data_IF_632754470442
#
_entry.id   IF_632754470442
#
_cell.length_a   1.000
_cell.length_b   1.000
_cell.length_c   1.000
_cell.angle_alpha   90.00
_cell.angle_beta   90.00
_cell.angle_gamma   90.00
#
_symmetry.space_group_name_H-M   'P 1'
#
loop_
_entity.id
_entity.type
_entity.pdbx_description
1 polymer ?
#
# COMPACT_ATOMS: atom_id res chain seq x y z
N UNK A 1 -4.49 8.91 14.84
CA UNK A 1 -4.46 8.40 13.84
C UNK A 1 -5.64 8.36 12.87
N UNK A 2 -5.94 8.21 11.86
CA UNK A 2 -7.52 7.72 11.22
C UNK A 2 -6.34 7.42 9.91
N UNK A 3 -7.17 5.97 9.34
CA UNK A 3 -6.81 5.52 7.95
C UNK A 3 -7.55 4.96 7.39
N UNK A 4 -7.87 4.87 6.25
CA UNK A 4 -9.22 4.80 5.28
C UNK A 4 -8.20 3.72 3.92
N UNK A 5 -8.60 2.52 4.04
CA UNK A 5 -7.93 2.15 2.52
C UNK A 5 -9.14 2.75 1.25
N UNK A 6 -9.17 3.32 0.49
CA UNK A 6 -10.21 3.95 -0.32
C UNK A 6 -10.56 3.17 -1.52
N UNK A 7 -9.51 2.85 -2.38
CA UNK A 7 -9.42 1.33 -3.00
C UNK A 7 -7.91 0.72 -2.92
N UNK A 8 -8.14 -0.85 -3.41
CA UNK A 8 -6.99 -1.79 -3.23
C UNK A 8 -7.12 -2.59 -4.22
N UNK A 9 -6.08 -2.89 -5.61
CA UNK A 9 -6.13 -4.15 -6.35
C UNK A 9 -5.22 -3.20 -7.71
N UNK A 10 -5.55 -4.11 -9.15
CA UNK A 10 -5.17 -3.74 -10.00
C UNK A 10 -5.85 -2.85 -11.32
N UNK A 11 -6.92 -2.26 -10.11
CA UNK A 11 -7.88 -1.08 -10.70
C UNK A 11 -7.85 0.38 -10.49
N UNK A 12 -6.51 -0.30 -9.08
CA UNK A 12 -6.10 1.27 -8.62
C UNK A 12 -6.05 0.79 -6.99
N UNK A 13 -5.23 1.45 -6.50
CA UNK A 13 -4.80 1.65 -5.06
C UNK A 13 -4.65 3.04 -4.52
N UNK A 14 -5.61 3.24 -3.65
CA UNK A 14 -5.40 4.67 -3.05
C UNK A 14 -5.63 4.36 -0.92
N UNK A 15 -4.84 4.65 -0.22
CA UNK A 15 -5.17 4.61 1.04
C UNK A 15 -4.81 5.97 1.59
N UNK A 16 -5.94 6.60 2.40
CA UNK A 16 -5.89 7.72 3.42
C UNK A 16 -5.31 7.24 4.58
N UNK A 17 -4.34 8.61 5.16
CA UNK A 17 -3.88 8.47 6.78
C UNK A 17 -4.20 10.02 7.19
N UNK A 18 -5.22 10.47 8.34
CA UNK A 18 -4.78 11.59 9.02
C UNK A 18 -4.08 11.45 9.72
N UNK A 19 -3.48 12.15 10.56
CA UNK A 19 -2.68 12.52 11.80
C UNK A 19 -3.01 13.59 12.11
N UNK A 20 -2.52 14.33 13.45
CA UNK A 20 -2.72 15.31 13.75
C UNK A 20 -2.77 16.42 13.32
N UNK A 21 -1.42 16.70 12.05
CA UNK A 21 -0.79 17.87 11.20
C UNK A 21 -1.34 17.70 10.19
N UNK A 22 -1.66 16.58 9.45
CA UNK A 22 -1.42 16.06 7.80
C UNK A 22 -2.32 15.02 7.65
N UNK A 23 -2.57 15.38 6.55
CA UNK A 23 -3.93 14.47 5.76
C UNK A 23 -2.88 14.09 4.32
N UNK A 24 -2.63 12.73 4.34
CA UNK A 24 -1.64 12.14 3.40
C UNK A 24 -2.47 10.62 2.85
N UNK A 25 -2.06 10.80 0.90
CA UNK A 25 -2.94 9.61 0.75
C UNK A 25 -1.19 9.23 0.15
N UNK A 26 -1.30 7.71 0.32
CA UNK A 26 -0.71 6.71 -0.18
C UNK A 26 -1.54 6.27 -1.22
N UNK A 27 -0.22 6.42 -2.80
CA UNK A 27 -0.58 5.99 -4.04
C UNK A 27 -1.76 7.13 -4.34
N UNK A 28 -2.26 7.05 -5.81
CA UNK A 28 -3.38 7.86 -6.12
C UNK A 28 -3.79 7.09 -7.78
N UNK A 29 -3.69 5.98 -7.14
CA UNK A 29 -3.87 4.35 -8.68
C UNK A 29 -5.03 4.63 -9.51
N UNK A 30 -6.28 5.19 -8.83
CA UNK A 30 -7.62 5.22 -9.50
C UNK A 30 -7.99 6.60 -9.84
N UNK A 31 -9.32 6.77 -10.60
CA UNK A 31 -9.32 8.17 -10.75
C UNK A 31 -9.78 9.35 -9.58
N UNK A 32 -9.42 10.31 -9.92
CA UNK A 32 -9.59 11.55 -9.27
C UNK A 32 -11.09 11.92 -8.67
N UNK A 33 -12.20 11.61 -9.74
CA UNK A 33 -13.77 11.81 -8.99
C UNK A 33 -13.92 10.65 -7.93
N UNK A 34 -13.29 8.84 -8.12
CA UNK A 34 -13.81 8.40 -7.13
C UNK A 34 -13.06 8.75 -6.04
N UNK A 35 -11.43 9.52 -5.90
CA UNK A 35 -10.61 9.54 -4.68
C UNK A 35 -11.85 10.57 -4.05
N UNK A 36 -12.31 11.71 -4.61
CA UNK A 36 -12.87 12.37 -3.90
C UNK A 36 -14.02 12.58 -3.40
N UNK A 37 -14.93 11.70 -4.01
CA UNK A 37 -16.16 11.00 -3.30
C UNK A 37 -15.87 10.31 -2.35
N UNK A 38 -14.83 9.43 -1.84
CA UNK A 38 -14.98 8.25 -0.78
C UNK A 38 -13.87 9.68 0.70
N UNK A 39 -12.90 10.72 0.00
CA UNK A 39 -12.84 11.54 0.99
C UNK A 39 -13.73 12.42 1.59
N UNK A 40 -14.88 13.04 0.36
CA UNK A 40 -15.43 13.28 1.22
C UNK A 40 -16.85 13.20 1.69
N UNK A 41 -17.10 11.34 2.40
CA UNK A 41 -17.40 10.73 2.97
C UNK A 41 -16.60 10.81 4.92
N UNK A 42 -15.63 11.12 4.30
CA UNK A 42 -14.48 10.91 5.60
C UNK A 42 -14.62 12.81 5.92
N UNK A 43 -15.36 13.44 5.47
CA UNK A 43 -15.24 14.86 5.63
C UNK A 43 -14.42 15.43 5.28
N UNK A 44 -13.31 15.06 4.35
CA UNK A 44 -12.31 15.56 3.60
C UNK A 44 -12.22 16.24 2.21
N UNK A 45 -11.75 16.67 1.59
CA UNK A 45 -11.76 17.77 0.00
C UNK A 45 -10.14 17.55 -0.37
N UNK A 46 -10.04 17.26 -1.73
CA UNK A 46 -8.70 16.75 -2.24
C UNK A 46 -8.05 17.98 -2.05
N UNK A 47 -8.16 19.28 -1.61
CA UNK A 47 -7.68 20.59 -1.06
C UNK A 47 -7.11 20.03 0.01
N UNK A 48 -7.49 19.60 0.55
CA UNK A 48 -7.35 19.29 2.02
C UNK A 48 -6.22 18.79 2.19
N UNK A 49 -5.51 17.88 1.19
CA UNK A 49 -4.45 16.94 0.90
C UNK A 49 -3.37 17.63 0.86
N UNK A 50 -2.38 17.81 1.60
CA UNK A 50 -0.84 18.54 2.15
C UNK A 50 0.08 17.34 1.57
N UNK A 51 0.20 16.08 1.63
CA UNK A 51 1.16 15.08 1.48
C UNK A 51 0.54 13.98 0.72
N UNK A 52 1.16 13.65 -0.60
CA UNK A 52 0.79 12.28 -1.81
C UNK A 52 2.14 11.67 -1.24
N UNK A 53 2.33 10.48 -1.14
CA UNK A 53 3.70 9.56 -1.27
C UNK A 53 3.04 8.42 -2.24
N UNK A 54 4.38 8.51 -2.49
CA UNK A 54 4.16 7.44 -4.15
C UNK A 54 4.74 6.41 -4.06
N UNK A 55 4.41 4.92 -4.19
CA UNK A 55 5.27 3.52 -3.99
C UNK A 55 6.08 3.44 -4.89
N UNK A 56 5.40 3.11 -6.15
CA UNK A 56 5.60 3.41 -7.22
C UNK A 56 5.03 3.76 -8.68
N UNK A 57 5.75 3.82 -9.77
CA UNK A 57 5.17 4.24 -11.06
C UNK A 57 3.78 3.91 -11.96
N UNK A 58 3.63 2.24 -11.44
CA UNK A 58 2.82 1.59 -11.91
C UNK A 58 1.21 2.27 -12.23
N UNK A 59 0.70 2.45 -13.01
CA UNK A 59 -0.56 3.15 -13.52
C UNK A 59 -1.82 3.08 -12.38
N UNK A 60 -1.70 1.82 -11.55
CA UNK A 60 -2.97 1.35 -10.48
C UNK A 60 -2.44 2.23 -9.48
N UNK A 61 -1.06 3.25 -9.28
CA UNK A 61 -0.59 3.98 -8.49
C UNK A 61 -0.75 4.99 -8.41
N UNK A 62 -0.66 5.76 -9.52
CA UNK A 62 -0.39 6.99 -10.01
C UNK A 62 -1.99 7.58 -11.67
N UNK A 63 -2.45 6.73 -11.53
CA UNK A 63 -3.73 7.39 -12.64
C UNK A 63 -3.63 8.58 -12.54
N UNK A 64 -4.07 9.02 -11.37
CA UNK A 64 -4.90 10.29 -10.93
C UNK A 64 -3.93 11.53 -10.60
N UNK A 65 -2.62 11.00 -10.53
CA UNK A 65 -1.59 12.07 -10.08
C UNK A 65 -1.49 13.36 -11.02
N UNK A 66 -1.97 13.29 -12.31
CA UNK A 66 -1.38 13.97 -13.47
C UNK A 66 -2.78 15.37 -13.41
N UNK A 67 -3.57 14.36 -12.95
CA UNK A 67 -4.96 15.12 -12.85
C UNK A 67 -5.20 16.01 -12.00
N UNK A 68 -4.38 15.66 -10.53
CA UNK A 68 -4.64 15.86 -9.15
C UNK A 68 -3.70 17.26 -8.90
N UNK A 69 -2.04 17.36 -9.68
CA UNK A 69 -1.25 18.23 -9.45
C UNK A 69 -1.94 19.57 -10.41
N UNK A 70 -2.56 19.45 -11.51
CA UNK A 70 -2.98 20.46 -12.19
C UNK A 70 -4.56 21.12 -12.11
N UNK A 71 -4.89 20.69 -10.51
CA UNK A 71 -5.76 21.43 -9.68
C UNK A 71 -5.48 21.62 -7.98
N UNK A 72 -4.61 21.09 -7.90
CA UNK A 72 -4.54 20.83 -6.55
C UNK A 72 -2.92 21.15 -5.95
N UNK A 73 -2.00 21.58 -4.91
CA UNK A 73 -0.91 21.96 -4.34
C UNK A 73 -0.28 20.90 -3.39
N UNK A 74 -0.95 19.92 -3.17
CA UNK A 74 -0.33 18.69 -1.97
C UNK A 74 0.99 18.58 -2.46
N UNK A 75 2.10 18.45 -1.63
CA UNK A 75 3.33 18.43 -1.92
C UNK A 75 3.24 16.63 -2.48
N UNK A 76 3.91 15.89 -3.46
CA UNK A 76 4.10 14.65 -3.99
C UNK A 76 5.76 14.26 -3.87
N UNK A 77 5.91 13.32 -2.81
CA UNK A 77 6.77 12.68 -2.68
C UNK A 77 7.30 11.08 -3.50
N UNK A 78 8.41 11.45 -4.14
CA UNK A 78 8.82 10.33 -5.33
C UNK A 78 10.39 9.93 -5.14
N UNK A 79 10.75 8.76 -5.47
CA UNK A 79 12.40 8.85 -5.59
C UNK A 79 12.45 9.36 -6.92
N UNK A 80 14.32 8.98 -7.09
CA UNK A 80 14.59 9.49 -7.91
C UNK A 80 14.56 8.66 -9.64
N UNK A 81 14.44 7.47 -8.91
CA UNK A 81 14.52 5.92 -9.63
C UNK A 81 12.67 6.42 -10.61
N UNK A 82 12.05 6.69 -9.64
CA UNK A 82 10.17 6.57 -9.79
C UNK A 82 10.39 8.08 -11.16
N UNK A 83 10.87 8.98 -10.73
CA UNK A 83 10.72 10.31 -12.02
C UNK A 83 11.74 9.68 -13.33
N UNK A 84 12.48 9.23 -13.03
CA UNK A 84 13.29 8.84 -14.25
C UNK A 84 12.78 7.68 -14.97
N UNK A 85 11.86 6.94 -14.38
CA UNK A 85 10.68 6.43 -15.16
C UNK A 85 9.58 6.34 -15.88
N UNK A 86 9.32 7.50 -15.44
CA UNK A 86 8.28 8.69 -16.21
C UNK A 86 8.54 9.21 -17.42
N UNK A 87 7.21 9.02 -18.04
CA UNK A 87 8.22 9.32 -19.47
C UNK A 87 8.57 10.93 -19.43
N UNK A 88 8.98 11.61 -20.75
CA UNK A 88 9.88 12.35 -20.40
C UNK A 88 9.30 13.93 -20.44
N UNK A 89 8.27 13.51 -20.99
CA UNK A 89 6.52 14.34 -21.22
C UNK A 89 5.74 14.77 -19.93
N UNK A 90 6.07 14.05 -18.98
CA UNK A 90 5.11 13.86 -17.71
C UNK A 90 4.93 15.01 -17.31
N UNK A 91 3.86 15.37 -16.88
CA UNK A 91 3.72 16.88 -15.84
C UNK A 91 4.31 16.78 -14.71
N UNK A 92 4.49 15.67 -14.41
CA UNK A 92 4.90 15.11 -12.40
C UNK A 92 6.39 15.71 -12.63
N UNK A 93 7.06 15.65 -13.43
CA UNK A 93 8.39 15.78 -13.60
C UNK A 93 9.23 17.39 -13.13
N UNK A 94 8.01 18.37 -13.84
CA UNK A 94 8.04 19.74 -13.43
C UNK A 94 7.27 20.20 -12.69
N UNK A 95 6.52 19.43 -11.92
CA UNK A 95 5.68 20.02 -10.44
C UNK A 95 6.32 20.49 -9.39
N UNK A 96 6.06 21.56 -9.23
CA UNK A 96 6.24 23.10 -8.17
C UNK A 96 6.79 22.00 -7.01
N UNK A 97 5.64 21.51 -6.28
CA UNK A 97 5.51 20.78 -4.90
C UNK A 97 5.86 19.31 -4.70
N UNK A 98 6.64 18.88 -6.29
CA UNK A 98 7.33 17.43 -6.48
C UNK A 98 8.70 17.47 -4.97
N UNK A 99 8.25 16.70 -4.31
CA UNK A 99 10.11 16.30 -3.08
C UNK A 99 10.19 14.79 -3.46
N UNK A 100 11.87 14.88 -3.90
CA UNK A 100 12.67 14.12 -3.93
C UNK A 100 13.04 13.59 -2.82
N UNK A 101 12.88 12.06 -2.64
CA UNK A 101 13.92 11.78 -1.53
C UNK A 101 14.10 10.22 -1.79
N UNK A 102 15.16 9.98 -1.04
CA UNK A 102 15.99 8.46 -1.05
C UNK A 102 15.94 7.72 0.34
N UNK A 103 15.89 8.62 1.38
CA UNK A 103 15.98 8.20 2.34
C UNK A 103 14.78 8.26 3.44
N UNK A 104 14.33 7.95 4.81
CA UNK A 104 13.32 8.52 5.70
C UNK A 104 12.88 9.79 5.32
N UNK A 105 11.47 9.92 5.51
CA UNK A 105 10.88 11.30 4.98
C UNK A 105 10.92 11.38 6.33
N UNK A 106 10.70 13.26 6.85
CA UNK A 106 9.93 13.87 7.83
C UNK A 106 9.11 14.57 7.49
N UNK A 107 8.02 14.75 8.45
CA UNK A 107 7.02 15.68 8.47
C UNK A 107 6.63 15.76 9.86
N UNK A 108 7.25 17.07 10.49
CA UNK A 108 7.11 17.67 11.65
C UNK A 108 6.82 16.58 12.67
N UNK A 109 5.92 16.18 13.04
CA UNK A 109 6.13 15.28 13.90
C UNK A 109 6.11 13.62 13.23
N UNK A 110 5.79 13.73 11.86
CA UNK A 110 5.80 12.42 11.91
C UNK A 110 7.28 11.94 11.18
N UNK A 111 7.59 10.56 11.07
CA UNK A 111 8.46 9.44 10.79
C UNK A 111 7.92 8.78 9.85
N UNK A 112 8.38 8.65 8.46
CA UNK A 112 8.19 7.57 7.31
C UNK A 112 9.15 6.94 7.20
N UNK A 113 9.17 5.82 8.16
CA UNK A 113 10.30 4.76 7.69
C UNK A 113 10.35 4.17 5.80
N UNK A 114 11.51 4.27 4.94
CA UNK A 114 11.30 3.81 3.97
C UNK A 114 12.12 2.44 3.31
N UNK A 115 11.01 1.74 2.90
CA UNK A 115 11.39 0.36 2.63
C UNK A 115 11.36 0.04 1.09
N UNK A 116 12.58 -0.53 0.94
CA UNK A 116 12.76 -1.13 -0.74
C UNK A 116 12.27 -2.09 -0.90
N UNK A 117 11.12 -2.44 -1.63
CA UNK A 117 10.13 -3.42 -2.14
C UNK A 117 10.91 -4.01 -3.43
N UNK A 118 10.44 -5.40 -3.89
CA UNK A 118 10.97 -5.93 -4.94
C UNK A 118 9.73 -5.84 -5.64
N UNK A 119 10.09 -4.93 -7.02
CA UNK A 119 8.91 -4.82 -7.62
C UNK A 119 9.54 -4.74 -9.17
N UNK A 120 8.45 -5.30 -10.31
CA UNK A 120 8.77 -5.08 -12.00
C UNK A 120 9.33 -3.83 -12.54
N UNK A 121 9.51 -2.41 -11.39
CA UNK A 121 9.73 -0.97 -11.79
C UNK A 121 11.08 -0.91 -11.48
N UNK A 122 11.42 0.35 -11.74
CA UNK A 122 13.09 0.94 -11.22
C UNK A 122 13.52 0.84 -10.23
N UNK A 123 12.07 1.30 -9.17
CA UNK A 123 12.21 1.64 -7.77
C UNK A 123 10.72 1.75 -7.23
N UNK A 124 10.57 0.89 -6.55
CA UNK A 124 9.82 0.41 -5.60
C UNK A 124 9.97 0.84 -3.93
N UNK A 125 8.86 1.33 -3.18
CA UNK A 125 8.83 1.61 -1.23
C UNK A 125 7.47 1.04 -1.26
N UNK A 126 7.79 0.70 0.33
CA UNK A 126 7.11 0.36 0.82
C UNK A 126 6.85 1.78 2.24
N UNK A 127 6.35 1.69 2.59
CA UNK A 127 6.47 2.60 4.13
C UNK A 127 5.64 2.44 5.69
N UNK A 128 6.80 2.99 6.63
CA UNK A 128 5.96 2.96 7.78
C UNK A 128 5.64 4.16 8.55
N UNK A 129 4.65 4.84 8.51
CA UNK A 129 4.31 6.04 8.98
C UNK A 129 4.23 6.15 10.67
N UNK A 130 4.89 6.82 11.20
CA UNK A 130 5.19 6.75 13.01
C UNK A 130 4.60 7.89 13.21
N UNK A 131 3.65 7.92 14.19
CA UNK A 131 2.86 9.44 15.01
C UNK A 131 2.90 9.44 16.22
N UNK A 132 3.87 9.91 17.20
CA UNK A 132 3.84 9.00 18.27
C UNK A 132 4.20 7.48 18.33
N UNK A 133 3.44 6.99 19.14
CA UNK A 133 3.09 5.53 19.69
C UNK A 133 2.26 4.60 18.60
N UNK A 134 1.75 5.37 17.54
CA UNK A 134 0.63 4.73 16.42
C UNK A 134 1.76 4.72 15.41
N UNK A 135 1.44 3.39 14.72
CA UNK A 135 2.51 3.56 13.44
C UNK A 135 1.25 2.63 12.20
N UNK A 136 1.50 3.06 11.06
CA UNK A 136 0.97 2.45 9.89
C UNK A 136 1.85 1.65 8.81
N UNK A 137 2.10 0.42 8.63
CA UNK A 137 2.78 -0.29 7.48
C UNK A 137 2.01 -0.24 6.14
N UNK A 138 2.27 0.65 5.37
CA UNK A 138 1.60 0.44 3.95
C UNK A 138 2.93 -0.64 2.73
N UNK A 139 2.92 -1.47 2.62
CA UNK A 139 3.22 -2.41 1.78
C UNK A 139 2.82 -3.11 0.53
N UNK A 140 2.61 -2.97 -0.10
CA UNK A 140 1.99 -3.52 -1.84
C UNK A 140 3.22 -3.84 -2.63
N UNK A 141 2.80 -4.76 -3.47
CA UNK A 141 3.59 -5.03 -4.96
C UNK A 141 5.30 -5.22 -4.31
N UNK A 142 5.31 -6.26 -4.04
CA UNK A 142 6.56 -7.15 -3.51
C UNK A 142 6.71 -8.25 -3.75
N UNK A 143 7.19 -8.85 -4.39
CA UNK A 143 7.61 -10.62 -4.43
C UNK A 143 8.24 -11.36 -3.11
N UNK A 144 9.23 -10.08 -3.06
CA UNK A 144 9.39 -10.93 -1.53
C UNK A 144 9.84 -9.65 -0.36
N UNK A 145 9.59 -10.28 0.92
CA UNK A 145 10.09 -9.02 1.80
C UNK A 145 11.85 -9.34 2.47
N UNK A 146 12.22 -8.32 2.19
CA UNK A 146 13.78 -8.61 3.10
C UNK A 146 13.43 -8.27 3.98
N UNK A 147 14.35 -9.40 4.80
CA UNK A 147 14.74 -9.33 6.58
C UNK A 147 15.38 -8.18 7.09
N UNK A 148 15.78 -7.80 6.20
CA UNK A 148 16.72 -6.46 7.29
C UNK A 148 15.45 -5.58 7.42
N UNK A 149 14.43 -5.26 6.47
CA UNK A 149 13.34 -4.71 7.34
C UNK A 149 12.49 -4.81 8.80
N UNK A 150 12.70 -6.34 8.80
CA UNK A 150 11.67 -7.17 10.05
C UNK A 150 11.85 -6.11 10.98
N UNK A 151 13.06 -5.33 12.07
CA UNK A 151 12.87 -4.81 13.37
C UNK A 151 12.16 -3.56 12.64
N UNK A 152 12.11 -2.64 11.34
CA UNK A 152 11.20 -1.48 11.89
C UNK A 152 9.72 -2.04 10.94
N UNK A 153 9.46 -3.29 10.43
CA UNK A 153 8.20 -3.47 9.85
C UNK A 153 7.45 -3.88 11.68
N UNK A 154 8.21 -5.05 12.39
CA UNK A 154 7.63 -5.45 13.88
C UNK A 154 6.77 -4.80 14.49
N UNK A 155 5.35 -5.63 15.08
CA UNK A 155 5.13 -5.00 16.08
C UNK A 155 4.44 -3.94 15.58
N UNK A 156 3.98 -3.32 14.72
CA UNK A 156 3.13 -1.85 14.70
C UNK A 156 1.76 -2.19 14.52
N UNK A 157 1.35 -0.91 14.75
CA UNK A 157 -0.33 -0.75 15.14
C UNK A 157 -1.13 -1.45 13.70
N UNK A 158 -1.29 -0.26 12.91
CA UNK A 158 -1.82 -0.92 11.73
C UNK A 158 -1.09 -1.65 10.14
N UNK A 159 -1.36 -2.97 9.74
CA UNK A 159 -0.38 -3.02 8.51
C UNK A 159 -1.46 -3.14 7.50
N UNK A 160 -1.57 -2.41 6.08
CA UNK A 160 -2.08 -2.39 5.36
C UNK A 160 -0.79 -3.28 4.49
N UNK A 161 -1.20 -4.63 3.99
CA UNK A 161 -0.25 -5.47 3.38
C UNK A 161 -0.62 -6.11 2.49
N UNK A 162 0.27 -6.13 1.34
CA UNK A 162 -0.41 -6.93 -0.07
C UNK A 162 -0.37 -8.46 0.43
N UNK A 163 -1.69 -9.24 0.21
CA UNK A 163 -2.05 -10.63 -0.34
C UNK A 163 -2.55 -10.63 -1.69
N UNK A 164 -1.89 -10.89 -2.44
CA UNK A 164 -2.10 -10.79 -4.09
C UNK A 164 -2.97 -11.87 -4.14
N UNK A 165 -2.63 -13.11 -3.98
CA UNK A 165 -2.90 -14.51 -4.84
C UNK A 165 -2.85 -15.63 -3.74
N UNK A 166 -3.72 -16.60 -4.34
CA UNK A 166 -4.02 -17.98 -3.82
C UNK A 166 -3.25 -18.81 -4.76
N UNK A 167 -2.00 -19.46 -4.19
CA UNK A 167 -1.16 -20.27 -5.20
C UNK A 167 -2.06 -21.42 -6.27
N UNK A 168 -3.23 -21.66 -5.83
CA UNK A 168 -3.59 -23.16 -6.70
C UNK A 168 -4.43 -22.24 -7.22
N UNK A 169 -5.11 -21.58 -7.16
CA UNK A 169 -5.75 -20.28 -7.94
C UNK A 169 -5.18 -20.00 -9.39
N UNK A 170 -3.89 -19.48 -8.57
CA UNK A 170 -2.97 -18.98 -9.69
C UNK A 170 -2.62 -20.19 -10.99
N UNK A 171 -2.33 -21.13 -10.31
CA UNK A 171 -1.71 -22.44 -11.51
C UNK A 171 -2.52 -22.81 -11.96
N UNK A 172 -4.07 -23.05 -11.33
CA UNK A 172 -4.93 -23.23 -12.10
C UNK A 172 -5.83 -22.48 -12.92
N UNK A 173 -5.54 -21.10 -12.83
CA UNK A 173 -6.22 -19.90 -13.41
C UNK A 173 -6.12 -19.92 -14.99
N UNK A 174 -6.58 -18.64 -15.11
CA UNK A 174 -6.51 -18.67 -16.82
C UNK A 174 -5.22 -17.63 -17.13
N UNK A 175 -4.50 -17.37 -16.79
CA UNK A 175 -3.44 -16.25 -16.57
C UNK A 175 -2.86 -17.49 -17.73
N UNK A 176 -1.90 -16.89 -18.50
CA UNK A 176 -0.47 -17.62 -19.61
C UNK A 176 0.11 -17.93 -18.56
N UNK A 177 0.98 -19.07 -18.95
CA UNK A 177 2.43 -19.73 -18.25
C UNK A 177 3.13 -18.08 -17.95
N UNK A 178 3.92 -17.37 -18.50
CA UNK A 178 4.68 -16.27 -18.57
C UNK A 178 4.01 -15.20 -17.14
N UNK A 179 2.74 -14.92 -17.26
CA UNK A 179 2.32 -13.98 -16.82
C UNK A 179 1.96 -15.00 -14.94
N UNK A 180 1.88 -16.02 -15.22
CA UNK A 180 2.04 -17.08 -14.09
C UNK A 180 3.25 -16.64 -13.14
N UNK A 181 4.14 -17.19 -14.35
CA UNK A 181 6.15 -16.92 -13.76
C UNK A 181 6.28 -15.56 -13.22
N UNK A 182 5.54 -14.59 -13.72
CA UNK A 182 6.02 -13.09 -13.29
C UNK A 182 5.17 -12.40 -11.95
N UNK A 183 3.78 -13.36 -11.77
CA UNK A 183 3.58 -13.13 -10.97
C UNK A 183 3.80 -13.61 -9.21
N UNK A 184 4.55 -14.76 -9.66
CA UNK A 184 5.22 -15.48 -8.46
C UNK A 184 6.56 -15.24 -8.42
N UNK A 185 6.94 -14.82 -9.31
CA UNK A 185 8.64 -14.14 -9.21
C UNK A 185 9.34 -13.49 -8.42
N UNK A 186 10.04 -13.29 -8.22
CA UNK A 186 10.83 -12.25 -6.87
C UNK A 186 10.41 -10.77 -6.97
N UNK A 187 10.00 -10.18 -8.23
CA UNK A 187 9.79 -9.36 -8.50
C UNK A 187 8.38 -8.69 -9.02
N UNK A 188 7.13 -10.00 -8.23
CA UNK A 188 5.96 -10.19 -8.70
C UNK A 188 5.36 -9.70 -7.64
N UNK A 189 4.58 -10.67 -6.95
CA UNK A 189 3.58 -10.28 -5.88
C UNK A 189 3.48 -11.49 -5.05
N UNK A 190 3.28 -11.03 -3.23
CA UNK A 190 3.18 -12.09 -2.35
C UNK A 190 2.23 -12.92 -2.28
N UNK A 191 1.79 -14.31 -1.92
CA UNK A 191 0.96 -14.96 -2.33
C UNK A 191 0.31 -14.90 -0.63
N UNK A 192 -0.91 -15.36 -0.60
CA UNK A 192 -1.77 -15.33 0.49
C UNK A 192 -1.04 -15.78 1.88
N UNK A 193 -0.01 -17.08 1.04
CA UNK A 193 0.83 -18.18 2.45
C UNK A 193 2.00 -16.92 2.61
N UNK A 194 2.60 -16.45 2.03
CA UNK A 194 4.16 -15.86 1.98
C UNK A 194 3.81 -14.40 2.76
N UNK A 195 2.55 -13.66 2.68
CA UNK A 195 2.01 -12.40 3.10
C UNK A 195 1.82 -13.01 4.82
N UNK A 196 0.93 -14.11 5.16
CA UNK A 196 0.94 -14.68 6.22
C UNK A 196 1.67 -15.16 7.17
N UNK A 197 2.78 -15.70 6.43
CA UNK A 197 4.36 -16.08 7.16
C UNK A 197 4.83 -14.69 7.35
N UNK A 198 5.17 -13.71 6.98
CA UNK A 198 5.47 -12.32 7.37
C UNK A 198 5.06 -11.43 8.47
N UNK A 199 3.29 -11.72 8.08
CA UNK A 199 3.10 -11.04 9.43
C UNK A 199 2.95 -11.80 10.56
N UNK A 200 2.74 -13.52 10.25
CA UNK A 200 3.00 -14.09 11.67
C UNK A 200 4.30 -13.64 12.33
N UNK A 201 5.29 -13.63 11.89
CA UNK A 201 6.55 -12.65 12.52
C UNK A 201 6.50 -11.32 12.79
N UNK A 202 5.80 -10.61 12.31
CA UNK A 202 5.92 -9.19 12.41
C UNK A 202 4.75 -8.74 13.64
N UNK A 203 3.64 -9.50 13.30
CA UNK A 203 2.55 -8.98 14.49
C UNK A 203 3.09 -8.74 16.21
N UNK A 204 2.56 -8.32 17.03
CA UNK A 204 2.98 -8.10 18.47
C UNK A 204 1.96 -7.05 19.36
N UNK A 205 2.58 -7.24 20.27
CA UNK A 205 1.22 -6.64 21.25
C UNK A 205 0.45 -5.79 20.96
N UNK A 206 1.41 -4.55 20.15
CA UNK A 206 1.36 -3.14 20.03
C UNK A 206 -0.01 -3.08 18.58
N UNK A 207 -0.04 -4.00 17.43
CA UNK A 207 -0.68 -4.30 16.76
C UNK A 207 -2.41 -4.78 16.67
N UNK A 208 -3.08 -3.70 15.59
CA UNK A 208 -5.00 -3.89 16.33
C UNK A 208 -5.46 -3.83 14.81
N UNK A 209 -4.87 -3.72 14.08
CA UNK A 209 -5.30 -4.12 12.88
C UNK A 209 -4.34 -4.78 11.68
N UNK A 210 -5.00 -5.86 10.92
CA UNK A 210 -4.59 -5.86 9.83
C UNK A 210 -5.49 -5.25 8.76
N UNK A 211 -5.37 -5.41 7.53
CA UNK A 211 -6.26 -5.29 6.20
C UNK A 211 -4.98 -5.69 5.06
N UNK A 212 -5.43 -7.13 4.57
CA UNK A 212 -5.06 -7.57 3.16
C UNK A 212 -5.36 -6.76 2.27
N UNK A 213 -4.05 -6.55 1.21
CA UNK A 213 -4.64 -5.50 0.01
C UNK A 213 -4.03 -5.95 -0.67
N UNK A 214 -4.25 -5.65 -2.44
CA UNK A 214 -3.88 -5.70 -3.49
C UNK A 214 -3.93 -7.18 -3.82
N UNK A 215 -5.90 -7.46 -3.29
CA UNK A 215 -5.86 -8.60 -3.86
C UNK A 215 -6.42 -9.12 -5.30
N UNK A 216 -5.70 -9.74 -5.90
CA UNK A 216 -5.79 -10.48 -7.54
C UNK A 216 -7.51 -10.69 -7.60
N UNK A 217 -8.16 -9.78 -8.51
CA UNK A 217 -9.89 -9.90 -8.78
C UNK A 217 -9.85 -11.69 -9.24
N UNK A 218 -9.02 -12.19 -10.50
CA UNK A 218 -8.99 -13.13 -11.00
C UNK A 218 -8.15 -14.70 -10.30
N UNK A 219 -7.36 -14.51 -9.36
CA UNK A 219 -6.42 -15.22 -8.72
C UNK A 219 -6.40 -15.76 -6.84
N UNK A 220 -7.81 -14.53 -6.58
CA UNK A 220 -7.74 -14.99 -5.08
C UNK A 220 -9.18 -14.68 -4.84
N UNK A 221 -9.67 -14.90 -3.22
CA UNK A 221 -10.73 -14.28 -2.33
C UNK A 221 -10.74 -13.40 -1.48
N UNK A 222 -11.68 -12.79 -0.89
CA UNK A 222 -11.61 -12.28 0.79
C UNK A 222 -11.45 -13.45 1.51
N UNK A 223 -12.15 -14.91 0.91
CA UNK A 223 -12.62 -16.13 1.89
C UNK A 223 -11.05 -16.65 1.90
N UNK A 224 -10.71 -17.07 1.26
CA UNK A 224 -9.15 -17.50 0.57
C UNK A 224 -7.46 -16.93 1.40
N UNK A 225 -8.29 -15.57 1.24
CA UNK A 225 -6.85 -15.21 2.36
C UNK A 225 -7.10 -15.03 3.40
N UNK A 226 -8.01 -14.72 3.76
CA UNK A 226 -8.49 -14.64 5.29
C UNK A 226 -8.70 -16.13 6.15
N UNK A 227 -8.77 -17.36 5.62
CA UNK A 227 -8.54 -18.90 5.72
C UNK A 227 -7.06 -19.06 6.18
N UNK A 228 -6.27 -18.83 4.84
CA UNK A 228 -4.86 -18.78 5.02
C UNK A 228 -4.29 -18.10 5.96
N UNK A 229 -4.36 -16.95 5.79
CA UNK A 229 -3.98 -16.03 7.28
C UNK A 229 -4.29 -17.00 8.88
N UNK A 230 -5.23 -17.07 9.01
CA UNK A 230 -6.09 -17.74 10.17
C UNK A 230 -5.15 -19.11 10.44
N UNK A 231 -4.93 -19.54 9.41
CA UNK A 231 -4.19 -21.18 8.99
C UNK A 231 -3.10 -21.10 9.55
N UNK A 232 -2.19 -20.07 9.50
CA UNK A 232 -0.86 -19.63 9.61
C UNK A 232 -0.77 -19.13 10.83
N UNK A 233 -1.59 -18.28 11.21
CA UNK A 233 -1.29 -18.04 12.96
C UNK A 233 -1.59 -18.90 13.54
N UNK A 234 -2.66 -19.78 13.08
CA UNK A 234 -2.61 -20.87 14.30
C UNK A 234 -1.27 -21.84 14.42
N UNK A 235 -0.55 -22.22 13.13
CA UNK A 235 0.58 -23.43 13.05
C UNK A 235 1.69 -21.96 13.78
N UNK A 236 1.79 -21.11 13.38
CA UNK A 236 2.76 -20.23 14.22
C UNK A 236 2.58 -19.99 15.75
N UNK A 237 1.62 -19.87 16.62
CA UNK A 237 0.87 -19.60 17.86
C UNK A 237 0.83 -18.12 17.98
N UNK A 238 0.20 -17.75 16.48
CA UNK A 238 -0.19 -15.95 16.84
C UNK A 238 -1.85 -15.86 17.28
N UNK A 239 -2.26 -15.33 18.32
CA UNK A 239 -3.49 -14.78 18.52
C UNK A 239 -3.63 -13.46 18.59
N UNK A 240 -4.33 -13.17 17.30
CA UNK A 240 -4.73 -11.86 16.39
C UNK A 240 -5.80 -12.38 15.47
N UNK A 241 -6.76 -11.66 15.47
CA UNK A 241 -8.14 -12.04 15.03
C UNK A 241 -9.11 -10.65 14.29
N UNK A 242 -8.15 -9.62 14.71
CA UNK A 242 -8.40 -8.07 13.77
C UNK A 242 -8.00 -7.90 12.53
N UNK A 243 -8.78 -8.92 11.36
CA UNK A 243 -8.28 -8.96 10.01
C UNK A 243 -8.94 -8.82 9.22
N UNK A 244 -9.11 -8.02 8.15
CA UNK A 244 -10.02 -7.45 7.16
C UNK A 244 -9.44 -7.60 5.61
N UNK A 245 -9.98 -7.54 4.59
CA UNK A 245 -9.64 -7.71 3.17
C UNK A 245 -9.98 -5.95 2.73
N UNK A 246 -9.05 -5.15 2.13
CA UNK A 246 -9.30 -4.66 0.90
C UNK A 246 -10.44 -4.98 -0.04
N UNK A 247 -11.48 -3.75 -0.80
CA UNK A 247 -12.00 -4.21 -1.87
C UNK A 247 -11.24 -3.45 -3.23
N UNK A 248 -11.45 -3.43 -4.12
CA UNK A 248 -10.51 -2.79 -5.20
C UNK A 248 -11.42 -1.60 -5.92
N UNK A 249 -13.00 -1.40 -5.60
CA UNK A 249 -14.33 -0.46 -5.92
C UNK A 249 -14.83 -0.18 -4.59
N UNK A 250 -14.47 -0.36 -3.36
CA UNK A 250 -15.17 -0.25 -1.89
C UNK A 250 -14.08 0.18 -1.13
N UNK A 251 -14.19 1.49 -0.21
CA UNK A 251 -13.41 1.82 0.78
C UNK A 251 -13.52 0.86 2.18
N UNK A 252 -11.99 0.73 2.73
CA UNK A 252 -12.57 -0.07 4.05
C UNK A 252 -13.10 0.91 5.03
N UNK A 253 -13.58 -0.09 5.86
CA UNK A 253 -14.12 0.77 7.37
C UNK A 253 -12.86 1.54 7.89
N UNK A 254 -13.11 2.64 8.47
CA UNK A 254 -12.31 3.59 8.98
C UNK A 254 -11.39 3.27 10.43
N UNK A 255 -10.44 2.99 10.41
CA UNK A 255 -9.52 2.62 11.97
C UNK A 255 -9.27 4.12 12.21
N UNK A 256 -9.57 4.03 13.77
CA UNK A 256 -8.65 5.07 14.66
C UNK A 256 -8.16 4.54 15.50
N UNK A 257 -7.19 5.16 16.04
CA UNK A 257 -5.82 4.76 16.66
C UNK A 257 -4.93 5.85 17.58
#
# INVERSE_FOLDING_TARGET
MRICVLASGSKGNVSFVETANHKILLDMGTNLRYISSHLEVLGVSLSDIDTIIISHIHTDHIGALENYIKKYHGKVYMTLGMIQELSEDSPIRSYENLVIFDDDIYLDDIRVNVIKTSHDTKDSRGYVINEGLNSVVYLTDTGYLNQKYFNILRNRTVYLFESNHDVEMLINGKYPAWLKDRVVGPYGHLSNKDASIYLAKLVGSETKKIILTHLSHENNTEDLALATIKDIFNEYGVEFSNISCARQTEASEVIEI
#
